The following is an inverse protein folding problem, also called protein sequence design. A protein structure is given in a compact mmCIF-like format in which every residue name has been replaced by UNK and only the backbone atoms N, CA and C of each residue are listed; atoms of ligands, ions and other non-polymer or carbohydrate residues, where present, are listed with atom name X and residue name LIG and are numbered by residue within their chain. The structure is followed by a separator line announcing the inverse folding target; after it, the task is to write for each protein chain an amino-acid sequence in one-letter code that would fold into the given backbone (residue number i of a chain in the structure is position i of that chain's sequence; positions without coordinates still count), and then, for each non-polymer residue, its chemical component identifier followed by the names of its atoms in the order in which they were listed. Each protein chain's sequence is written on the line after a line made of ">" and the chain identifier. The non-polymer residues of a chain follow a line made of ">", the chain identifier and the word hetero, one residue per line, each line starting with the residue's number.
data_IF_485221439744
#
_entry.id   IF_485221439744
#
_cell.length_a   1.000
_cell.length_b   1.000
_cell.length_c   1.000
_cell.angle_alpha   90.00
_cell.angle_beta   90.00
_cell.angle_gamma   90.00
#
_symmetry.space_group_name_H-M   'P 1'
#
loop_
_entity.id
_entity.type
_entity.pdbx_description
1 polymer ?
#
# COMPACT_ATOMS: atom_id res chain seq x y z
N UNK A 1 12.63 -11.43 15.28
CA UNK A 1 12.53 -11.64 13.86
C UNK A 1 11.55 -10.30 13.67
N UNK A 2 11.47 -9.71 12.95
CA UNK A 2 10.24 -8.89 12.44
C UNK A 2 9.31 -9.42 12.09
N UNK A 3 8.05 -8.99 12.25
CA UNK A 3 6.38 -9.11 12.39
C UNK A 3 6.02 -8.60 11.19
N UNK A 4 5.66 -9.48 10.46
CA UNK A 4 4.62 -9.13 9.28
C UNK A 4 3.34 -9.50 9.19
N UNK A 5 2.25 -8.28 9.07
CA UNK A 5 1.22 -8.68 9.50
C UNK A 5 0.16 -8.43 7.49
N UNK A 6 -0.14 -9.29 7.19
CA UNK A 6 -0.92 -8.84 5.76
C UNK A 6 -2.56 -8.19 6.26
N UNK A 7 -2.62 -7.02 6.13
CA UNK A 7 -3.33 -5.99 5.91
C UNK A 7 -4.62 -6.08 4.60
N UNK A 8 -4.32 -6.18 3.74
CA UNK A 8 -5.26 -6.69 2.28
C UNK A 8 -5.09 -6.95 1.39
N UNK A 9 -5.05 -7.85 0.71
CA UNK A 9 -4.74 -7.95 -1.09
C UNK A 9 -5.65 -7.80 -2.28
N UNK A 10 -5.81 -7.00 -2.86
CA UNK A 10 -6.68 -6.72 -4.37
C UNK A 10 -5.90 -6.92 -5.35
N UNK A 11 -6.85 -6.95 -6.16
CA UNK A 11 -6.50 -7.13 -8.04
C UNK A 11 -6.75 -5.97 -8.59
N UNK A 12 -5.81 -4.93 -9.14
CA UNK A 12 -6.20 -3.97 -10.11
C UNK A 12 -6.59 -4.55 -11.16
N UNK A 13 -8.00 -3.57 -12.07
CA UNK A 13 -9.00 -4.54 -13.03
C UNK A 13 -7.89 -3.49 -14.27
N UNK A 14 -7.27 -2.70 -14.31
CA UNK A 14 -5.94 -2.04 -15.63
C UNK A 14 -4.86 -3.09 -14.98
N UNK A 15 -4.71 -3.59 -16.06
CA UNK A 15 -2.91 -3.98 -16.04
C UNK A 15 -2.80 -4.92 -15.21
N UNK A 16 -3.71 -5.89 -14.90
CA UNK A 16 -3.37 -6.67 -13.91
C UNK A 16 -3.04 -7.49 -12.59
N UNK A 17 -2.55 -6.23 -12.24
CA UNK A 17 -1.59 -6.26 -11.02
C UNK A 17 -2.46 -6.64 -9.62
N UNK A 18 -1.61 -7.60 -8.95
CA UNK A 18 -1.95 -8.17 -7.41
C UNK A 18 -1.13 -6.99 -6.08
N UNK A 19 -1.53 -6.35 -5.67
CA UNK A 19 -1.39 -5.07 -4.44
C UNK A 19 -1.50 -6.05 -3.51
N UNK A 20 -0.82 -6.19 -2.42
CA UNK A 20 -0.60 -6.62 -1.21
C UNK A 20 0.02 -5.48 -0.06
N UNK A 21 -0.57 -5.17 0.69
CA UNK A 21 -0.56 -4.07 2.07
C UNK A 21 0.00 -4.99 3.29
N UNK A 22 1.18 -4.60 3.47
CA UNK A 22 1.74 -5.43 4.75
C UNK A 22 2.37 -4.47 5.97
N UNK A 23 1.49 -4.44 7.01
CA UNK A 23 2.47 -3.91 8.42
C UNK A 23 3.78 -4.75 8.86
N UNK A 24 5.07 -4.01 8.77
CA UNK A 24 5.90 -4.06 9.48
C UNK A 24 6.65 -3.59 10.82
N UNK A 25 6.61 -4.67 11.96
CA UNK A 25 6.99 -4.23 13.10
C UNK A 25 8.66 -5.02 13.26
N UNK A 26 9.37 -3.87 13.55
CA UNK A 26 10.56 -4.18 13.60
C UNK A 26 11.15 -4.68 15.41
N UNK A 27 11.84 -5.92 15.42
CA UNK A 27 11.91 -6.78 16.65
C UNK A 27 12.96 -5.67 17.59
N UNK A 28 13.28 -4.83 17.69
CA UNK A 28 14.57 -3.91 17.68
C UNK A 28 13.48 -2.57 18.67
N UNK A 29 12.20 -2.50 17.80
CA UNK A 29 11.49 -0.97 17.84
C UNK A 29 11.78 0.06 17.15
N UNK A 30 10.97 0.51 16.94
CA UNK A 30 10.66 1.76 15.48
C UNK A 30 9.23 2.21 15.17
N UNK A 31 9.62 2.53 14.70
CA UNK A 31 7.82 3.08 13.55
C UNK A 31 7.48 1.91 12.90
N UNK A 32 6.53 1.53 12.61
CA UNK A 32 5.80 0.24 12.11
C UNK A 32 5.79 1.30 10.32
N UNK A 33 6.35 0.37 9.59
CA UNK A 33 6.30 0.24 8.38
C UNK A 33 4.97 0.14 7.53
N UNK A 34 4.42 0.47 6.69
CA UNK A 34 3.62 -0.49 5.77
C UNK A 34 4.08 -0.46 4.67
N UNK A 35 4.86 -1.55 4.10
CA UNK A 35 5.01 -2.08 2.93
C UNK A 35 3.71 -2.46 2.03
N UNK A 36 3.77 -2.14 0.40
CA UNK A 36 3.40 -2.31 -0.11
C UNK A 36 3.69 -3.03 -1.31
N UNK A 37 3.48 -4.10 -1.63
CA UNK A 37 3.85 -5.27 -2.77
C UNK A 37 3.12 -4.94 -3.82
N UNK A 38 3.60 -5.02 -5.13
CA UNK A 38 2.80 -4.61 -6.45
C UNK A 38 3.62 -5.98 -7.40
N UNK A 39 2.86 -6.60 -7.53
CA UNK A 39 2.97 -7.75 -8.67
C UNK A 39 2.43 -7.68 -9.86
N UNK A 40 3.33 -7.50 -10.85
CA UNK A 40 3.08 -7.47 -12.17
C UNK A 40 3.71 -8.51 -12.84
N UNK A 41 2.96 -9.94 -13.41
CA UNK A 41 3.28 -10.98 -13.86
C UNK A 41 4.51 -11.64 -12.75
N UNK A 42 5.37 -11.61 -13.23
CA UNK A 42 6.87 -11.56 -13.18
C UNK A 42 7.87 -10.79 -12.02
N UNK A 43 7.63 -9.46 -12.20
CA UNK A 43 8.20 -8.05 -12.12
C UNK A 43 7.18 -8.27 -10.00
N UNK A 44 8.23 -7.32 -9.61
CA UNK A 44 7.63 -7.11 -8.32
C UNK A 44 8.21 -5.78 -8.02
N UNK A 45 7.49 -4.73 -7.70
CA UNK A 45 7.57 -3.59 -7.03
C UNK A 45 7.37 -3.80 -5.11
N UNK A 46 8.51 -3.36 -4.83
CA UNK A 46 8.28 -3.31 -2.62
C UNK A 46 8.83 -1.65 -2.26
N UNK A 47 7.82 -1.16 -1.91
CA UNK A 47 8.01 0.22 -1.15
C UNK A 47 7.40 -0.02 0.09
N UNK A 48 8.36 0.38 1.33
CA UNK A 48 7.71 0.95 2.46
C UNK A 48 7.87 1.76 3.19
N UNK A 49 6.78 2.54 3.73
CA UNK A 49 5.94 3.94 3.83
C UNK A 49 6.20 3.84 5.59
N UNK A 50 6.71 5.34 6.06
CA UNK A 50 6.31 5.31 7.12
C UNK A 50 4.78 5.74 7.23
N UNK A 51 4.00 6.17 8.54
CA UNK A 51 3.04 6.63 8.78
C UNK A 51 2.56 7.92 8.21
N UNK A 52 3.10 8.84 8.52
CA UNK A 52 2.98 10.51 8.37
C UNK A 52 2.54 10.02 6.27
N UNK A 53 4.00 9.61 5.77
CA UNK A 53 3.86 9.24 4.29
C UNK A 53 2.66 8.57 4.03
N UNK A 54 2.13 7.39 4.85
CA UNK A 54 1.15 6.73 4.36
C UNK A 54 -0.30 7.52 4.11
N UNK A 55 -0.81 7.89 5.62
CA UNK A 55 -1.86 9.02 5.36
C UNK A 55 -2.03 10.16 4.36
N UNK A 56 -0.86 10.80 4.18
CA UNK A 56 -0.31 11.82 2.80
C UNK A 56 -0.83 11.14 2.13
N UNK A 57 -0.35 9.79 1.26
CA UNK A 57 -0.99 9.16 0.27
C UNK A 57 -2.54 9.11 0.50
N UNK A 58 -3.13 8.37 1.31
CA UNK A 58 -4.47 8.12 1.59
C UNK A 58 -5.38 9.26 0.98
N UNK A 59 -5.05 10.32 1.62
CA UNK A 59 -6.11 11.49 1.51
C UNK A 59 -5.59 12.40 0.13
N UNK A 60 -4.70 11.58 -0.50
CA UNK A 60 -4.67 12.35 -2.11
C UNK A 60 -5.59 11.13 -2.79
N UNK A 61 -5.01 10.25 -2.92
CA UNK A 61 -6.20 9.26 -3.53
C UNK A 61 -7.59 9.16 -3.25
N UNK A 62 -8.23 9.38 -1.89
CA UNK A 62 -9.38 9.50 -1.52
C UNK A 62 -9.85 10.80 -2.32
N UNK A 63 -9.11 12.31 -2.16
CA UNK A 63 -9.32 13.40 -2.83
C UNK A 63 -9.57 13.59 -4.41
N UNK A 64 -8.83 12.57 -5.01
CA UNK A 64 -8.67 12.52 -6.59
C UNK A 64 -10.08 11.22 -6.90
N UNK A 65 -10.11 10.51 -6.23
CA UNK A 65 -11.04 9.64 -6.22
C UNK A 65 -12.70 10.01 -6.11
N UNK A 66 -13.03 11.08 -5.49
CA UNK A 66 -14.29 11.70 -5.02
C UNK A 66 -14.59 12.54 -6.32
N UNK A 67 -13.29 13.53 -6.77
CA UNK A 67 -13.61 14.67 -7.83
C UNK A 67 -13.62 13.26 -9.17
N UNK A 68 -13.40 12.04 -8.61
CA UNK A 68 -13.36 11.37 -10.69
C UNK A 68 -14.63 10.99 -10.63
N UNK A 69 -15.13 10.29 -9.74
CA UNK A 69 -16.81 10.06 -9.55
C UNK A 69 -17.97 10.76 -9.90
N UNK A 70 -17.96 12.57 -9.47
CA UNK A 70 -18.13 13.53 -9.20
C UNK A 70 -18.36 13.86 -10.60
N UNK A 71 -17.23 13.50 -11.85
CA UNK A 71 -17.59 14.28 -13.03
C UNK A 71 -17.81 12.56 -14.04
N UNK A 72 -18.26 11.34 -13.42
CA UNK A 72 -18.58 10.10 -14.23
C UNK A 72 -20.23 10.29 -13.95
#
# INVERSE_FOLDING_TARGET
>A
MDQITSLDKFRVPIGNQEIELQQINFEAGGVPFLRIRIREKTRFTIFDIDPITAERWAKEMLAWAKTAQEGS
#
